data_IF_424730922607
#
_entry.id   IF_424730922607
#
_cell.length_a   1.000
_cell.length_b   1.000
_cell.length_c   1.000
_cell.angle_alpha   90.00
_cell.angle_beta   90.00
_cell.angle_gamma   90.00
#
_symmetry.space_group_name_H-M   'P 1'
#
loop_
_entity.id
_entity.type
_entity.pdbx_description
1 polymer ?
#
# COMPACT_ATOMS: atom_id res chain seq x y z
N UNK A 1 -18.14 -1.07 0.96
CA UNK A 1 -17.18 -1.45 0.77
C UNK A 1 -16.35 -1.33 1.83
N UNK A 2 -15.23 -1.82 1.90
CA UNK A 2 -13.64 -1.85 2.15
C UNK A 2 -12.59 -1.55 1.43
N UNK A 3 -12.18 -0.27 1.38
CA UNK A 3 -10.93 -0.89 0.07
C UNK A 3 -9.76 -0.47 0.66
N UNK A 4 -8.66 -1.27 0.58
CA UNK A 4 -7.35 -1.01 1.27
C UNK A 4 -6.72 -0.33 0.02
N UNK A 5 -5.78 0.77 0.02
CA UNK A 5 -5.12 1.29 -0.95
C UNK A 5 -3.75 0.89 -0.75
N UNK A 6 -2.79 0.56 -1.30
CA UNK A 6 -1.22 -0.13 -1.00
C UNK A 6 -0.62 0.60 -2.43
N UNK A 7 0.42 2.13 -1.46
CA UNK A 7 1.66 2.91 -1.90
C UNK A 7 2.68 1.80 -2.10
N UNK A 8 3.27 1.42 -3.54
CA UNK A 8 3.98 0.35 -3.64
C UNK A 8 5.85 1.14 -3.73
N UNK A 9 5.44 1.99 -3.90
CA UNK A 9 7.04 3.02 -4.26
C UNK A 9 7.82 2.95 -2.64
N UNK A 10 9.52 2.18 -2.84
CA UNK A 10 9.96 2.20 -1.65
C UNK A 10 10.46 3.45 -0.96
N UNK A 11 10.31 4.67 -1.88
CA UNK A 11 11.56 6.31 -1.85
C UNK A 11 10.29 6.85 -0.77
N UNK A 12 11.28 7.96 -0.06
CA UNK A 12 10.43 9.08 0.32
C UNK A 12 9.79 10.01 -0.88
N UNK A 13 8.62 10.99 0.03
CA UNK A 13 7.96 11.49 -0.67
C UNK A 13 7.51 11.28 -2.36
N UNK A 14 7.38 9.73 -2.49
CA UNK A 14 6.92 8.98 -4.08
C UNK A 14 6.12 9.99 -4.68
N UNK A 15 5.69 9.95 -6.02
CA UNK A 15 4.62 10.56 -6.35
C UNK A 15 3.26 9.71 -6.44
N UNK A 16 3.59 8.17 -6.37
CA UNK A 16 2.63 7.49 -5.70
C UNK A 16 2.08 7.20 -5.10
N UNK A 17 2.54 7.84 -3.85
CA UNK A 17 1.88 8.54 -2.46
C UNK A 17 1.15 9.78 -2.66
N UNK A 18 1.33 10.47 -3.41
CA UNK A 18 0.59 11.61 -4.12
C UNK A 18 -1.16 11.09 -4.69
N UNK A 19 -0.52 10.29 -5.71
CA UNK A 19 -1.88 9.74 -6.55
C UNK A 19 -2.63 8.48 -5.31
N UNK A 20 -2.25 7.94 -3.88
CA UNK A 20 -2.63 7.20 -3.22
C UNK A 20 -3.40 7.93 -2.79
N UNK A 21 -2.94 9.14 -1.78
CA UNK A 21 -4.06 9.96 -1.32
C UNK A 21 -5.08 10.40 -1.93
N UNK A 22 -4.70 10.92 -3.05
CA UNK A 22 -5.89 11.29 -4.42
C UNK A 22 -7.10 10.35 -4.27
N UNK A 23 -6.52 8.92 -4.56
CA UNK A 23 -7.84 8.14 -4.17
C UNK A 23 -8.64 8.30 -2.99
N UNK A 24 -7.23 8.00 -2.08
CA UNK A 24 -8.08 7.76 -0.75
C UNK A 24 -9.15 8.85 -0.43
N UNK A 25 -8.79 10.16 -0.80
CA UNK A 25 -10.05 11.22 -0.46
C UNK A 25 -10.75 11.30 -1.47
N UNK A 26 -10.73 10.98 -2.96
CA UNK A 26 -11.94 10.83 -3.77
C UNK A 26 -12.47 9.23 -3.30
N UNK A 27 -11.82 8.10 -2.74
CA UNK A 27 -12.81 6.95 -2.45
C UNK A 27 -13.59 7.47 -1.22
N UNK A 28 -13.42 8.46 0.09
CA UNK A 28 -14.08 8.48 0.67
C UNK A 28 -15.28 9.37 0.99
N UNK A 29 -15.06 9.97 -0.39
CA UNK A 29 -16.36 10.77 -1.09
C UNK A 29 -17.66 9.81 -1.07
N UNK A 30 -17.60 8.45 -1.69
CA UNK A 30 -18.27 7.72 -2.42
C UNK A 30 -19.05 6.81 -1.43
N UNK A 31 -20.73 7.04 -1.51
CA UNK A 31 -21.25 6.54 -0.32
C UNK A 31 -21.29 4.93 -0.42
N UNK A 32 -20.70 4.14 -1.05
CA UNK A 32 -20.76 2.79 -1.89
C UNK A 32 -19.44 2.47 -0.89
N UNK A 33 -18.43 3.13 -0.43
CA UNK A 33 -17.48 2.96 0.15
C UNK A 33 -17.66 3.45 1.84
N UNK A 34 -17.50 2.41 2.56
CA UNK A 34 -18.06 2.62 3.92
C UNK A 34 -16.26 2.69 4.92
N UNK A 35 -15.24 2.51 4.14
CA UNK A 35 -13.95 2.77 5.18
C UNK A 35 -12.76 2.46 3.56
N UNK A 36 -11.83 3.60 4.10
CA UNK A 36 -10.21 3.54 3.43
C UNK A 36 -9.53 3.23 4.16
N UNK A 37 -8.32 2.26 3.78
CA UNK A 37 -7.11 2.34 4.34
C UNK A 37 -5.95 2.31 3.30
N UNK A 38 -5.09 3.28 4.38
CA UNK A 38 -3.69 3.43 3.36
C UNK A 38 -2.63 2.91 3.97
N UNK A 39 -2.10 1.88 3.14
CA UNK A 39 -1.00 1.13 3.56
C UNK A 39 0.63 1.52 2.55
N UNK A 40 1.97 1.86 3.06
CA UNK A 40 2.37 2.21 3.05
C UNK A 40 3.33 1.31 2.30
N UNK A 41 4.16 0.50 2.01
CA UNK A 41 4.92 -0.47 2.16
C UNK A 41 6.58 0.09 2.74
N UNK A 42 6.79 1.16 2.44
CA UNK A 42 8.36 1.61 3.61
C UNK A 42 7.92 1.54 4.70
N UNK A 43 6.75 1.89 5.41
CA UNK A 43 6.38 1.64 6.49
C UNK A 43 6.44 0.26 7.27
N UNK A 44 6.45 -1.00 6.55
CA UNK A 44 6.75 -2.29 6.86
C UNK A 44 7.74 -2.85 7.52
N UNK A 45 9.02 -2.20 6.64
CA UNK A 45 10.29 -2.67 6.81
C UNK A 45 10.63 -4.28 6.60
N UNK A 46 9.94 -4.44 4.59
CA UNK A 46 9.74 -5.72 4.69
C UNK A 46 11.28 -6.34 4.30
N UNK A 47 11.61 -7.28 4.42
CA UNK A 47 13.12 -8.37 4.32
C UNK A 47 14.34 -7.75 3.22
N UNK A 48 13.63 -7.38 1.65
CA UNK A 48 14.05 -7.03 0.63
C UNK A 48 14.32 -5.70 0.60
N UNK A 49 14.33 -5.16 1.34
CA UNK A 49 14.38 -3.57 1.52
C UNK A 49 15.92 -3.42 2.18
N UNK A 50 16.59 -4.15 2.66
CA UNK A 50 18.00 -4.35 3.43
C UNK A 50 17.71 -3.41 5.25
N UNK A 51 16.60 -3.58 5.21
CA UNK A 51 16.13 -2.42 6.52
C UNK A 51 15.65 -3.37 7.31
N UNK A 52 16.14 -4.51 7.50
CA UNK A 52 15.69 -5.62 8.59
C UNK A 52 14.40 -6.42 8.55
N UNK A 53 13.89 -6.93 9.11
CA UNK A 53 12.29 -8.00 9.00
C UNK A 53 11.58 -6.98 9.65
N UNK A 54 10.46 -7.46 8.59
CA UNK A 54 8.83 -7.07 9.57
C UNK A 54 8.83 -6.98 10.50
N UNK A 55 7.75 -6.94 11.34
CA UNK A 55 7.88 -7.21 12.36
C UNK A 55 6.52 -8.25 12.54
N UNK A 56 6.13 -8.97 13.52
CA UNK A 56 4.64 -9.78 13.43
C UNK A 56 3.69 -9.56 13.49
N UNK A 57 3.36 -7.67 14.27
CA UNK A 57 2.89 -6.75 13.92
C UNK A 57 2.50 -5.97 12.75
N UNK A 58 3.25 -5.83 12.49
CA UNK A 58 3.48 -4.81 11.07
C UNK A 58 2.97 -6.02 10.03
N UNK A 59 3.44 -7.11 10.24
CA UNK A 59 3.20 -8.30 8.85
C UNK A 59 1.77 -8.40 9.63
N UNK A 60 1.30 -8.99 10.33
CA UNK A 60 -0.37 -9.22 11.11
C UNK A 60 -1.03 -8.31 10.88
N UNK A 61 -1.01 -7.11 10.68
CA UNK A 61 -1.66 -5.58 10.22
C UNK A 61 -2.07 -5.15 8.37
N UNK A 62 -0.87 -5.89 7.69
CA UNK A 62 -0.68 -5.56 6.42
C UNK A 62 -1.53 -7.11 6.17
N UNK A 63 -1.57 -8.17 6.28
CA UNK A 63 -1.84 -9.60 5.99
C UNK A 63 -3.73 -8.97 6.59
N UNK A 64 -4.03 -8.45 7.78
CA UNK A 64 -5.64 -8.28 8.61
C UNK A 64 -5.96 -7.01 7.33
N UNK A 65 -5.55 -5.90 6.80
CA UNK A 65 -5.81 -5.14 5.75
C UNK A 65 -6.45 -5.80 4.71
N UNK A 66 -5.47 -7.28 3.80
CA UNK A 66 -5.72 -7.49 3.10
C UNK A 66 -7.18 -8.63 3.05
N UNK A 67 -7.30 -9.21 4.27
CA UNK A 67 -7.95 -10.06 4.03
C UNK A 67 -9.44 -9.55 4.50
N UNK A 68 -9.34 -8.58 5.29
CA UNK A 68 -11.19 -8.06 5.62
C UNK A 68 -11.15 -6.88 4.53
N UNK A 69 -10.81 -6.41 3.20
CA UNK A 69 -10.90 -5.56 2.37
C UNK A 69 -11.52 -6.11 1.21
N UNK A 70 -13.21 -5.60 0.83
CA UNK A 70 -13.36 -6.00 -0.32
C UNK A 70 -13.15 -5.55 -1.78
N UNK A 71 -12.19 -4.58 -1.80
CA UNK A 71 -10.99 -4.39 -2.89
C UNK A 71 -10.07 -3.74 -2.79
N UNK A 72 -9.02 -4.10 -3.64
CA UNK A 72 -7.65 -3.41 -3.48
C UNK A 72 -7.06 -2.59 -4.23
N UNK A 73 -6.88 -1.60 -4.32
CA UNK A 73 -6.16 -0.23 -5.05
C UNK A 73 -4.55 -0.21 -5.08
N UNK A 74 -3.45 -0.59 -6.09
CA UNK A 74 -2.35 -0.55 -6.16
C UNK A 74 -1.66 1.08 -6.69
N UNK A 75 -1.06 1.79 -5.78
CA UNK A 75 -0.38 3.05 -6.84
C UNK A 75 1.09 2.34 -6.93
N UNK A 76 1.46 1.77 -7.83
CA UNK A 76 2.92 1.23 -8.68
C UNK A 76 3.38 2.16 -9.00
N UNK A 77 4.80 2.40 -9.19
CA UNK A 77 6.01 3.12 -9.83
C UNK A 77 6.14 1.94 -10.78
N UNK A 78 6.50 2.61 -12.00
CA UNK A 78 7.02 2.28 -13.07
C UNK A 78 8.97 2.07 -13.12
N UNK A 79 9.29 0.99 -12.48
CA UNK A 79 10.95 1.11 -12.59
C UNK A 79 11.34 -0.12 -13.25
N UNK A 80 12.09 0.54 -14.70
CA UNK A 80 13.16 0.22 -16.05
C UNK A 80 11.37 -0.71 -17.11
N UNK A 81 10.97 -0.14 -16.85
CA UNK A 81 9.56 -0.88 -17.61
C UNK A 81 8.85 -1.88 -16.35
N UNK A 82 8.98 -2.34 -15.55
CA UNK A 82 8.21 -3.24 -14.12
C UNK A 82 8.16 -2.94 -12.79
N UNK A 83 7.11 -3.48 -12.80
CA UNK A 83 6.89 -3.26 -10.95
C UNK A 83 8.34 -3.30 -10.05
N UNK A 84 8.74 -2.61 -9.18
CA UNK A 84 9.25 -2.55 -8.39
C UNK A 84 10.04 -3.54 -7.57
N UNK A 85 10.95 -4.28 -7.88
CA UNK A 85 11.28 -5.58 -6.45
C UNK A 85 10.46 -5.60 -5.44
N UNK A 86 10.57 -4.44 -4.78
CA UNK A 86 10.24 -3.83 -3.34
C UNK A 86 9.15 -4.14 -3.56
N UNK A 87 8.27 -3.95 -4.08
CA UNK A 87 6.42 -4.15 -4.27
C UNK A 87 6.09 -5.40 -4.10
N UNK A 88 6.93 -6.29 -5.25
CA UNK A 88 6.98 -7.73 -5.66
C UNK A 88 6.99 -8.71 -4.53
N UNK A 89 8.18 -8.71 -3.55
CA UNK A 89 8.14 -9.36 -2.22
C UNK A 89 7.89 -8.01 -0.50
N UNK A 90 6.63 -7.38 -1.05
CA UNK A 90 5.89 -7.29 0.12
C UNK A 90 4.86 -8.30 0.56
#
# INVERSE_FOLDING_TARGET
MRITIIQGSPRDQANTAKVARFFEEQLAQKDAVSAVRFLDIRSFNFPNWGMGEASKENLALFQSALVVSDGLLFTVPTYNGRVPGTFKYT
#
